data_IF_741730369233
#
_entry.id   IF_741730369233
#
_cell.length_a   1.000
_cell.length_b   1.000
_cell.length_c   1.000
_cell.angle_alpha   90.00
_cell.angle_beta   90.00
_cell.angle_gamma   90.00
#
_symmetry.space_group_name_H-M   'P 1'
#
loop_
_entity.id
_entity.type
_entity.pdbx_description
1 polymer ?
#
# COMPACT_ATOMS: atom_id res chain seq x y z
N UNK A 1 -16.07 9.95 5.24
CA UNK A 1 -14.83 9.54 5.48
C UNK A 1 -14.12 8.77 4.55
N UNK A 2 -13.11 8.86 4.12
CA UNK A 2 -12.29 7.85 2.92
C UNK A 2 -11.15 8.12 3.35
N UNK A 3 -10.82 6.12 3.57
CA UNK A 3 -9.40 5.84 3.36
C UNK A 3 -9.02 5.06 1.85
N UNK A 4 -7.71 5.02 1.20
CA UNK A 4 -7.55 4.71 0.02
C UNK A 4 -6.07 3.40 0.38
N UNK A 5 -6.34 2.13 0.26
CA UNK A 5 -5.44 1.52 0.49
C UNK A 5 -4.89 0.52 -0.59
N UNK A 6 -3.67 0.98 -1.47
CA UNK A 6 -3.03 -0.16 -2.31
C UNK A 6 -2.41 -1.12 -1.61
N UNK A 7 -2.41 -2.08 -2.28
CA UNK A 7 -1.18 -3.05 -2.25
C UNK A 7 -0.69 -3.73 -3.35
N UNK A 8 0.55 -3.08 -3.26
CA UNK A 8 1.19 -4.04 -4.45
C UNK A 8 0.84 -3.30 -5.72
N UNK A 9 1.58 -1.28 -5.31
CA UNK A 9 0.32 -0.60 -6.10
C UNK A 9 1.63 -0.49 -7.22
N UNK A 10 1.33 -0.43 -8.92
CA UNK A 10 2.32 -0.10 -9.83
C UNK A 10 3.37 1.33 -10.29
N UNK A 11 2.77 2.05 -8.94
CA UNK A 11 2.88 3.57 -8.95
C UNK A 11 4.40 3.83 -8.70
N UNK A 12 5.12 2.55 -7.71
CA UNK A 12 6.25 2.48 -7.24
C UNK A 12 6.97 2.26 -8.28
N UNK A 13 6.71 1.79 -9.59
CA UNK A 13 7.36 1.34 -10.68
C UNK A 13 8.04 2.75 -11.54
N UNK A 14 7.16 3.63 -10.95
CA UNK A 14 7.93 4.97 -11.59
C UNK A 14 8.24 5.64 -10.37
N UNK A 15 8.53 5.58 -9.21
CA UNK A 15 9.20 6.13 -7.68
C UNK A 15 7.85 7.17 -7.24
N UNK A 16 6.89 6.65 -7.58
CA UNK A 16 5.14 7.33 -7.11
C UNK A 16 4.60 6.74 -5.93
N UNK A 17 4.00 7.20 -5.32
CA UNK A 17 3.03 6.37 -4.34
C UNK A 17 1.56 7.38 -4.90
N UNK A 18 0.54 6.93 -3.89
CA UNK A 18 -0.69 7.37 -3.95
C UNK A 18 -0.52 9.16 -3.27
N UNK A 19 0.06 9.13 -2.44
CA UNK A 19 0.69 10.43 -1.44
C UNK A 19 1.49 11.53 -2.54
N UNK A 20 2.00 11.36 -3.61
CA UNK A 20 2.43 11.99 -4.19
C UNK A 20 2.12 12.33 -5.24
N UNK A 21 1.12 11.19 -5.88
CA UNK A 21 0.10 11.19 -6.96
C UNK A 21 -1.24 12.20 -7.08
N UNK A 22 -1.72 12.24 -5.94
CA UNK A 22 -2.94 12.87 -5.50
C UNK A 22 -3.00 13.52 -4.37
N UNK A 23 -3.47 14.87 -4.59
CA UNK A 23 -3.35 16.23 -3.86
C UNK A 23 -5.19 15.74 -3.06
N UNK A 24 -5.89 15.18 -3.57
CA UNK A 24 -7.01 15.02 -3.04
C UNK A 24 -7.20 13.60 -2.06
N UNK A 25 -6.46 12.60 -2.29
CA UNK A 25 -5.96 11.37 -2.03
C UNK A 25 -4.90 10.80 -0.94
N UNK A 26 -3.52 11.58 -1.25
CA UNK A 26 -2.54 11.22 -0.62
C UNK A 26 -2.44 11.20 0.74
N UNK A 27 -3.09 12.34 1.85
CA UNK A 27 -3.13 12.68 3.34
C UNK A 27 -3.52 11.27 3.85
N UNK A 28 -4.80 10.81 2.96
CA UNK A 28 -6.10 9.56 3.69
C UNK A 28 -5.16 8.42 2.51
N UNK A 29 -4.15 8.17 2.46
CA UNK A 29 -3.82 6.98 1.31
C UNK A 29 -2.48 6.33 2.54
N UNK A 30 -2.55 4.79 2.10
CA UNK A 30 -1.62 4.40 2.92
C UNK A 30 -1.60 3.03 1.89
N UNK A 31 0.03 2.88 1.24
CA UNK A 31 0.42 1.61 0.14
C UNK A 31 1.53 0.80 0.59
N UNK A 32 1.07 -0.29 0.77
CA UNK A 32 2.12 -1.63 1.03
C UNK A 32 2.82 -1.55 -0.32
N UNK A 33 4.33 -2.38 -0.08
CA UNK A 33 5.20 -2.36 -1.01
C UNK A 33 6.09 -3.38 -0.53
N UNK A 34 5.61 -4.54 -0.86
CA UNK A 34 6.93 -5.69 0.10
C UNK A 34 8.12 -5.54 -0.82
N UNK A 35 8.93 -6.06 0.25
CA UNK A 35 10.20 -6.65 -0.65
C UNK A 35 9.58 -7.68 -1.84
N UNK A 36 10.75 -7.96 -2.83
CA UNK A 36 10.24 -8.55 -3.71
C UNK A 36 8.78 -8.55 -4.48
N UNK A 37 8.36 -7.32 -4.20
CA UNK A 37 7.01 -7.37 -4.62
C UNK A 37 7.23 -7.01 -5.58
N UNK A 38 7.72 -7.68 -7.50
CA UNK A 38 7.86 -6.13 -8.48
C UNK A 38 6.63 -5.70 -9.49
N UNK A 39 5.51 -5.90 -9.21
CA UNK A 39 4.47 -4.88 -9.62
C UNK A 39 4.85 -4.10 -8.61
N UNK A 40 5.24 -3.55 -7.69
CA UNK A 40 5.17 -2.45 -6.95
C UNK A 40 6.54 -1.88 -7.11
N UNK A 41 7.65 -2.65 -7.63
CA UNK A 41 9.07 -2.13 -7.69
C UNK A 41 9.66 -2.57 -6.71
N UNK A 42 8.94 -3.64 -5.54
CA UNK A 42 9.93 -3.70 -4.61
C UNK A 42 10.91 -4.83 -5.23
N UNK A 43 12.37 -4.21 -4.60
CA UNK A 43 13.40 -5.17 -4.57
C UNK A 43 13.72 -6.27 -3.41
N UNK A 44 14.77 -7.05 -4.08
CA UNK A 44 14.86 -8.62 -3.74
C UNK A 44 15.20 -9.96 -4.08
N UNK A 45 15.42 -10.96 -3.43
CA UNK A 45 15.10 -12.37 -4.01
C UNK A 45 14.15 -13.26 -3.69
N UNK A 46 13.09 -13.02 -4.58
CA UNK A 46 12.38 -13.84 -4.27
C UNK A 46 11.39 -13.88 -5.30
N UNK A 47 10.58 -15.00 -6.16
CA UNK A 47 9.91 -14.59 -7.26
C UNK A 47 8.19 -14.66 -6.83
N UNK A 48 8.22 -13.09 -7.44
CA UNK A 48 7.13 -12.56 -7.14
C UNK A 48 6.02 -12.46 -5.80
N UNK A 49 6.59 -13.58 -4.97
CA UNK A 49 5.11 -14.16 -3.60
C UNK A 49 5.33 -12.49 -2.96
N UNK A 50 6.38 -11.39 -2.53
CA UNK A 50 5.99 -10.28 -1.93
C UNK A 50 4.18 -9.51 -2.72
N UNK A 51 3.92 -10.00 -3.96
CA UNK A 51 2.86 -9.71 -4.54
C UNK A 51 1.59 -10.55 -4.36
N UNK A 52 1.92 -11.31 -4.16
CA UNK A 52 1.13 -12.80 -3.39
C UNK A 52 1.00 -12.31 -2.02
N UNK A 53 1.65 -12.13 -1.51
CA UNK A 53 1.76 -12.36 0.00
C UNK A 53 1.12 -11.59 1.26
N UNK A 54 -0.08 -10.53 0.50
CA UNK A 54 -0.31 -9.18 1.39
C UNK A 54 -1.79 -9.85 2.11
N UNK A 55 -2.37 -10.99 1.60
CA UNK A 55 -3.06 -11.46 2.32
C UNK A 55 -2.83 -11.77 3.68
N UNK A 56 -1.74 -12.48 3.94
CA UNK A 56 -1.02 -13.45 4.75
C UNK A 56 0.18 -12.56 5.87
N UNK A 57 0.40 -11.81 5.21
CA UNK A 57 1.77 -11.39 6.16
C UNK A 57 1.65 -10.04 6.99
N UNK A 58 0.36 -9.75 7.34
CA UNK A 58 -0.38 -8.90 8.14
C UNK A 58 -0.67 -7.55 7.67
N UNK A 59 -0.23 -7.27 6.37
CA UNK A 59 -0.33 -5.78 5.96
C UNK A 59 -2.24 -5.47 5.95
N UNK A 60 -2.56 -6.30 5.73
CA UNK A 60 -4.62 -6.33 5.70
C UNK A 60 -4.91 -5.87 6.95
N UNK A 61 -4.14 -6.49 8.14
CA UNK A 61 -4.26 -5.82 9.81
C UNK A 61 -4.06 -4.60 10.23
N UNK A 62 -2.50 -4.09 9.22
CA UNK A 62 -1.70 -2.70 9.28
C UNK A 62 -2.90 -2.00 8.71
N UNK A 63 -3.65 -2.17 7.40
CA UNK A 63 -4.73 -1.15 7.12
C UNK A 63 -6.15 -1.42 7.52
N UNK A 64 -6.42 -2.13 8.36
CA UNK A 64 -7.95 -1.78 8.73
C UNK A 64 -7.66 -1.22 9.80
N UNK A 65 -6.44 -1.14 10.50
CA UNK A 65 -5.93 -0.38 11.73
C UNK A 65 -5.72 1.16 11.04
N UNK A 66 -5.19 1.14 10.39
CA UNK A 66 -4.92 2.98 9.24
C UNK A 66 -6.83 3.43 8.99
N UNK A 67 -7.34 2.31 8.44
CA UNK A 67 -9.14 2.27 8.37
C UNK A 67 -9.88 3.19 9.30
N UNK A 68 -9.46 2.52 10.41
CA UNK A 68 -10.53 2.72 11.56
C UNK A 68 -10.15 4.05 12.27
N UNK A 69 -8.70 3.97 12.41
CA UNK A 69 -7.73 5.48 12.83
C UNK A 69 -8.75 7.07 12.07
N UNK A 70 -8.49 6.73 10.40
CA UNK A 70 -9.38 7.99 9.83
C UNK A 70 -11.05 7.68 9.95
N UNK A 71 -11.66 6.85 10.12
CA UNK A 71 -13.09 6.69 10.35
C UNK A 71 -13.40 7.55 11.89
N UNK A 72 -12.64 7.63 13.11
CA UNK A 72 -12.74 7.87 14.18
C UNK A 72 -11.96 9.33 14.33
N UNK A 73 -11.34 9.70 13.79
CA UNK A 73 -10.31 10.98 13.58
C UNK A 73 -11.34 12.10 12.71
N UNK A 74 -12.77 11.56 12.06
CA UNK A 74 -13.65 13.01 11.57
C UNK A 74 -14.48 13.13 12.84
#
# INVERSE_FOLDING_TARGET
>A
MVAVIAFGNPLGLYGQTIKTASSTYGPKSLEFCNRGDTVCGGTGTGPGYGHLGYATDGSVDQAAAFIAKQYTAS
#
